data_IF_214110635915
#
_entry.id   IF_214110635915
#
_cell.length_a   1.000
_cell.length_b   1.000
_cell.length_c   1.000
_cell.angle_alpha   90.00
_cell.angle_beta   90.00
_cell.angle_gamma   90.00
#
_symmetry.space_group_name_H-M   'P 1'
#
loop_
_entity.id
_entity.type
_entity.pdbx_description
1 polymer ?
#
# COMPACT_ATOMS: atom_id res chain seq x y z
N UNK A 1 -19.87 -2.58 -25.84
CA UNK A 1 -18.21 -3.33 -25.22
C UNK A 1 -18.40 -2.11 -24.35
N UNK A 2 -18.32 -2.12 -23.46
CA UNK A 2 -18.13 -1.21 -22.14
C UNK A 2 -16.45 -1.49 -21.52
N UNK A 3 -15.41 -0.86 -22.17
CA UNK A 3 -14.05 -0.83 -21.66
C UNK A 3 -13.93 -0.95 -19.85
N UNK A 4 -13.79 -1.96 -19.42
CA UNK A 4 -13.58 -1.86 -17.87
C UNK A 4 -12.22 -0.86 -17.55
N UNK A 5 -12.70 -0.20 -17.62
CA UNK A 5 -11.51 0.88 -16.81
C UNK A 5 -11.01 0.23 -15.68
N UNK A 6 -9.73 -0.51 -15.32
CA UNK A 6 -9.12 -1.32 -14.71
C UNK A 6 -8.19 -0.42 -13.45
N UNK A 7 -9.20 0.33 -12.66
CA UNK A 7 -8.74 1.24 -10.94
C UNK A 7 -8.02 0.43 -10.17
N UNK A 8 -6.90 0.84 -9.78
CA UNK A 8 -5.86 0.09 -9.10
C UNK A 8 -5.45 1.59 -8.01
N UNK A 9 -4.62 1.33 -7.32
CA UNK A 9 -4.22 2.46 -6.51
C UNK A 9 -2.40 1.42 -6.21
N UNK A 10 -1.66 2.45 -5.47
CA UNK A 10 -0.21 1.90 -4.85
C UNK A 10 -0.39 2.23 -3.16
N UNK A 11 -0.07 1.30 -2.94
CA UNK A 11 0.65 1.33 -1.48
C UNK A 11 1.79 0.37 -1.02
N UNK A 12 2.27 1.45 0.04
CA UNK A 12 3.45 1.24 0.69
C UNK A 12 3.38 0.52 1.51
N UNK A 13 4.09 -0.80 1.92
CA UNK A 13 3.97 -2.07 2.62
C UNK A 13 5.23 -2.25 3.52
N UNK A 14 5.07 -3.28 4.25
CA UNK A 14 6.44 -3.21 4.40
C UNK A 14 7.20 -4.70 3.89
N UNK A 15 8.54 -4.62 3.26
CA UNK A 15 9.42 -5.71 2.73
C UNK A 15 8.60 -7.58 2.86
N UNK A 16 7.93 -8.27 3.87
CA UNK A 16 8.11 -9.16 4.39
C UNK A 16 5.97 -8.93 3.58
N UNK A 17 5.48 -8.46 3.68
CA UNK A 17 4.04 -7.96 3.58
C UNK A 17 4.15 -7.95 2.02
N UNK A 18 4.75 -7.68 0.79
CA UNK A 18 4.47 -7.50 -0.34
C UNK A 18 4.34 -8.45 -0.99
N UNK A 19 5.24 -9.88 -0.48
CA UNK A 19 4.93 -11.33 -1.12
C UNK A 19 3.76 -11.84 -0.82
N UNK A 20 3.95 -11.71 0.71
CA UNK A 20 3.05 -11.94 1.30
C UNK A 20 1.42 -11.99 0.76
N UNK A 21 1.08 -10.83 0.49
CA UNK A 21 0.05 -10.36 -0.12
C UNK A 21 -0.42 -10.36 -1.46
N UNK A 22 0.89 -10.31 -2.57
CA UNK A 22 0.82 -11.04 -3.45
C UNK A 22 0.02 -12.71 -4.46
N UNK A 23 0.96 -13.33 -3.09
CA UNK A 23 0.74 -14.25 -2.46
C UNK A 23 -0.97 -14.66 -2.35
N UNK A 24 -1.58 -14.02 -1.56
CA UNK A 24 -2.91 -14.07 -0.94
C UNK A 24 -3.89 -13.48 -1.98
N UNK A 25 -4.16 -12.33 -3.03
CA UNK A 25 -4.49 -11.59 -3.97
C UNK A 25 -4.60 -11.99 -5.15
N UNK A 26 -5.25 -12.27 -6.16
CA UNK A 26 -5.06 -12.40 -7.26
C UNK A 26 -4.68 -10.79 -8.13
N UNK A 27 -5.78 -10.13 -7.39
CA UNK A 27 -5.47 -8.64 -8.10
C UNK A 27 -4.78 -7.89 -6.83
N UNK A 28 -3.75 -8.23 -6.07
CA UNK A 28 -2.53 -7.66 -5.58
C UNK A 28 -1.27 -8.08 -6.36
N UNK A 29 -0.68 -7.24 -7.24
CA UNK A 29 0.58 -7.03 -7.96
C UNK A 29 1.81 -6.29 -7.25
N UNK A 30 2.58 -6.47 -8.53
CA UNK A 30 3.77 -5.94 -8.32
C UNK A 30 3.63 -4.44 -8.31
N UNK A 31 3.67 -3.17 -7.84
CA UNK A 31 3.81 -2.32 -8.29
C UNK A 31 4.86 -1.35 -9.19
N UNK A 32 3.80 -1.03 -10.33
CA UNK A 32 4.99 -0.86 -11.49
C UNK A 32 5.56 0.64 -10.99
N UNK A 33 6.97 0.66 -11.85
CA UNK A 33 7.75 1.63 -12.01
C UNK A 33 8.11 2.01 -10.20
N UNK A 34 7.50 1.24 -9.44
CA UNK A 34 8.36 1.52 -7.84
C UNK A 34 8.99 0.27 -7.67
N UNK A 35 9.58 0.59 -6.07
CA UNK A 35 10.37 -0.12 -5.42
C UNK A 35 9.13 -1.40 -5.30
N UNK A 36 9.28 -2.92 -6.05
CA UNK A 36 8.42 -3.87 -5.65
C UNK A 36 8.15 -4.15 -4.56
N UNK A 37 10.05 -4.26 -3.36
CA UNK A 37 9.94 -5.13 -2.60
C UNK A 37 8.57 -4.10 -1.27
N UNK A 38 8.21 -2.67 -1.30
CA UNK A 38 7.93 -1.76 -0.56
C UNK A 38 6.20 -1.12 -1.55
N UNK A 39 6.27 -1.33 -2.42
CA UNK A 39 4.96 -0.93 -2.79
C UNK A 39 4.24 -1.94 -4.14
N UNK A 40 2.92 -2.26 -3.67
CA UNK A 40 1.90 -2.96 -4.29
C UNK A 40 1.26 -1.78 -5.17
N UNK A 41 0.68 -2.85 -6.08
CA UNK A 41 -0.50 -2.26 -6.53
C UNK A 41 -1.64 -3.30 -6.24
N UNK A 42 -2.56 -2.56 -6.02
CA UNK A 42 -4.29 -3.05 -5.58
C UNK A 42 -5.10 -2.61 -6.26
N UNK A 43 -6.32 -3.42 -7.19
CA UNK A 43 -6.90 -3.19 -8.20
C UNK A 43 -8.56 -3.09 -7.30
N UNK A 44 -9.10 -1.92 -7.45
CA UNK A 44 -10.60 -1.93 -7.01
C UNK A 44 -11.37 -2.71 -7.89
N UNK A 45 -12.60 -3.22 -6.79
CA UNK A 45 -13.37 -3.94 -7.51
C UNK A 45 -13.07 -5.65 -7.43
N UNK A 46 -12.54 -5.81 -7.12
CA UNK A 46 -11.46 -6.98 -6.87
C UNK A 46 -11.55 -8.27 -5.83
N UNK A 47 -10.66 -9.44 -6.20
CA UNK A 47 -10.92 -10.44 -4.66
C UNK A 47 -10.30 -9.69 -3.58
N UNK A 48 -9.92 -8.86 -3.46
CA UNK A 48 -9.66 -7.95 -2.47
C UNK A 48 -10.75 -7.43 -1.78
N UNK A 49 -11.09 -7.60 -0.78
CA UNK A 49 -12.42 -7.14 0.00
C UNK A 49 -11.76 -5.42 0.65
N UNK A 50 -13.40 -4.93 0.43
CA UNK A 50 -13.29 -3.38 0.81
C UNK A 50 -12.23 -2.71 2.26
N UNK A 51 -12.70 -3.05 3.30
CA UNK A 51 -12.65 -3.23 4.31
C UNK A 51 -10.72 -3.57 4.69
N UNK A 52 -10.21 -4.35 4.22
CA UNK A 52 -8.97 -4.54 3.85
C UNK A 52 -8.23 -3.81 2.73
N UNK A 53 -8.58 -3.24 1.65
CA UNK A 53 -7.67 -2.58 1.38
C UNK A 53 -7.71 -1.20 1.88
N UNK A 54 -8.71 -1.04 3.11
CA UNK A 54 -8.75 0.24 3.89
C UNK A 54 -7.88 -0.03 4.58
N UNK A 55 -7.45 -0.61 5.32
CA UNK A 55 -6.79 -1.39 6.37
C UNK A 55 -4.88 -0.86 5.48
N UNK A 56 -5.04 -1.53 3.95
CA UNK A 56 -3.79 -1.54 3.63
C UNK A 56 -3.29 -0.02 3.35
N UNK A 57 -4.47 0.92 3.01
CA UNK A 57 -4.50 2.64 3.00
C UNK A 57 -3.90 2.46 3.65
N UNK A 58 -4.57 2.69 5.48
CA UNK A 58 -4.33 3.28 6.27
C UNK A 58 -2.43 2.96 6.88
N UNK A 59 -2.39 1.60 6.65
CA UNK A 59 -0.65 1.49 6.77
C UNK A 59 0.10 1.55 6.13
N UNK A 60 -0.21 1.79 4.57
CA UNK A 60 0.47 3.06 3.87
C UNK A 60 0.76 4.35 4.18
N UNK A 61 -0.40 4.74 4.65
CA UNK A 61 -0.42 6.31 5.04
C UNK A 61 0.62 5.88 6.32
N UNK A 62 0.92 5.00 7.32
CA UNK A 62 1.55 5.40 8.58
C UNK A 62 2.85 5.16 7.78
N UNK A 63 3.40 4.45 6.66
CA UNK A 63 4.30 4.23 6.63
C UNK A 63 5.35 5.38 5.39
N UNK A 64 4.09 6.29 5.24
CA UNK A 64 4.59 7.71 4.37
C UNK A 64 4.72 8.76 5.09
N UNK A 65 3.61 8.83 5.98
CA UNK A 65 3.38 10.32 6.98
C UNK A 65 4.64 11.04 7.61
N UNK A 66 4.95 12.04 7.96
CA UNK A 66 5.91 13.01 7.71
C UNK A 66 6.53 12.53 9.53
N UNK A 67 7.15 11.87 9.85
CA UNK A 67 7.88 11.60 11.79
C UNK A 67 8.10 12.95 11.90
N UNK A 68 7.45 13.86 12.71
CA UNK A 68 8.37 14.90 13.22
C UNK A 68 8.90 14.33 14.43
N UNK A 69 10.09 14.98 14.24
CA UNK A 69 11.03 14.75 15.05
C UNK A 69 10.58 15.72 16.35
N UNK A 70 10.27 15.23 16.91
CA UNK A 70 9.96 16.57 18.38
C UNK A 70 11.42 16.46 18.90
N UNK A 71 11.84 18.25 18.46
CA UNK A 71 13.14 18.51 19.22
C UNK A 71 13.12 18.43 20.82
N UNK A 72 13.81 17.73 21.18
CA UNK A 72 14.28 17.24 22.18
C UNK A 72 14.73 18.70 23.01
N UNK A 73 14.04 19.67 23.34
CA UNK A 73 14.27 21.03 23.92
C UNK A 73 15.00 20.89 24.73
N UNK A 74 15.99 20.35 25.56
CA UNK A 74 17.40 20.69 25.54
C UNK A 74 17.52 21.99 26.47
N UNK A 75 16.68 22.67 26.93
CA UNK A 75 16.33 23.92 28.49
C UNK A 75 17.90 23.92 28.80
N UNK A 76 18.67 24.67 29.10
CA UNK A 76 19.65 24.93 29.10
C UNK A 76 20.37 24.59 30.95
#
# INVERSE_FOLDING_TARGET
>A
MVRESKVFIYLKCLPGDSEFLRGMFEKITAAYHMNKWHWISVYLNSDVPDEFIMQLVYDSYRLTEKKTVRKDIKDG
#
